data_IF_147564829675
#
_entry.id   IF_147564829675
#
_cell.length_a   1.000
_cell.length_b   1.000
_cell.length_c   1.000
_cell.angle_alpha   90.00
_cell.angle_beta   90.00
_cell.angle_gamma   90.00
#
_symmetry.space_group_name_H-M   'P 1'
#
loop_
_entity.id
_entity.type
_entity.pdbx_description
1 polymer ?
#
# COMPACT_ATOMS: atom_id res chain seq x y z
N UNK A 1 14.32 -16.35 5.42
CA UNK A 1 13.15 -15.35 5.31
C UNK A 1 13.81 -14.27 5.38
N UNK A 2 13.95 -13.16 3.99
CA UNK A 2 13.95 -12.38 4.11
C UNK A 2 13.14 -11.24 5.22
N UNK A 3 13.80 -10.80 5.63
CA UNK A 3 13.20 -9.42 6.69
C UNK A 3 13.15 -8.23 6.13
N UNK A 4 11.64 -8.36 5.87
CA UNK A 4 10.83 -7.54 5.76
C UNK A 4 10.24 -6.32 6.33
N UNK A 5 11.33 -5.47 6.56
CA UNK A 5 11.05 -4.96 8.37
C UNK A 5 10.18 -3.41 7.41
N UNK A 6 11.23 -2.91 6.37
CA UNK A 6 10.36 -1.88 6.03
C UNK A 6 9.20 -1.51 5.68
N UNK A 7 8.93 -2.95 4.57
CA UNK A 7 7.76 -3.04 4.19
C UNK A 7 6.73 -3.34 5.25
N UNK A 8 6.50 -3.61 6.95
CA UNK A 8 5.59 -3.56 7.77
C UNK A 8 5.74 -2.00 8.52
N UNK A 9 6.76 -1.52 8.49
CA UNK A 9 6.58 -0.18 8.35
C UNK A 9 5.81 0.58 7.47
N UNK A 10 6.21 0.67 6.32
CA UNK A 10 5.07 1.44 4.88
C UNK A 10 4.06 1.04 5.10
N UNK A 11 3.77 -0.47 5.45
CA UNK A 11 2.38 -0.84 5.52
C UNK A 11 1.47 -0.34 6.71
N UNK A 12 2.40 0.04 8.12
CA UNK A 12 1.64 0.96 8.92
C UNK A 12 1.31 2.16 8.40
N UNK A 13 2.29 2.51 7.93
CA UNK A 13 2.11 4.34 7.58
C UNK A 13 0.93 4.54 6.46
N UNK A 14 1.30 3.98 5.47
CA UNK A 14 0.09 3.56 4.63
C UNK A 14 -1.51 3.58 4.53
N UNK A 15 -1.18 2.36 5.60
CA UNK A 15 -2.99 2.26 6.46
C UNK A 15 -3.32 3.38 7.16
N UNK A 16 -2.48 3.92 8.20
CA UNK A 16 -2.92 4.95 9.08
C UNK A 16 -3.10 6.46 8.29
N UNK A 17 -2.88 6.77 7.15
CA UNK A 17 -2.97 7.86 6.21
C UNK A 17 -3.73 7.25 4.83
N UNK A 18 -4.00 6.40 4.82
CA UNK A 18 -5.32 5.91 4.24
C UNK A 18 -6.65 6.71 4.62
N UNK A 19 -7.69 7.13 3.42
CA UNK A 19 -8.72 7.75 3.47
C UNK A 19 -10.45 6.79 3.62
N UNK A 20 -9.46 5.93 3.21
CA UNK A 20 -11.08 4.20 2.96
C UNK A 20 -12.15 4.65 4.47
N UNK A 21 -12.75 4.71 3.66
CA UNK A 21 -14.38 4.18 5.01
C UNK A 21 -14.18 3.12 5.60
N UNK A 22 -13.38 1.99 5.20
CA UNK A 22 -12.96 0.71 5.45
C UNK A 22 -11.58 0.02 6.60
N UNK A 23 -11.99 -1.12 7.32
CA UNK A 23 -10.38 -1.14 7.41
C UNK A 23 -9.75 -1.89 6.24
N UNK A 24 -8.56 -1.55 5.81
CA UNK A 24 -7.42 -2.50 5.23
C UNK A 24 -6.91 -3.72 6.02
N UNK A 25 -7.30 -4.73 5.05
CA UNK A 25 -6.03 -5.85 5.96
C UNK A 25 -5.14 -6.02 4.05
N UNK A 26 -3.76 -6.58 4.64
CA UNK A 26 -3.08 -7.04 4.18
C UNK A 26 -2.51 -8.08 4.00
N UNK A 27 -2.32 -8.87 3.09
CA UNK A 27 -1.83 -10.16 3.27
C UNK A 27 -0.74 -10.28 2.06
N UNK A 28 0.21 -11.64 2.01
CA UNK A 28 1.33 -11.37 1.33
C UNK A 28 1.22 -13.28 0.86
N UNK A 29 0.70 -13.13 -0.42
CA UNK A 29 0.23 -15.05 -1.29
C UNK A 29 1.09 -15.19 -2.10
N UNK A 30 0.88 -16.37 -2.46
CA UNK A 30 1.30 -16.80 -3.69
C UNK A 30 0.19 -16.21 -4.87
N UNK A 31 0.18 -15.28 -5.58
CA UNK A 31 -0.16 -15.00 -7.15
C UNK A 31 -0.38 -15.35 -7.98
N UNK A 32 -1.09 -16.80 -8.34
CA UNK A 32 -0.73 -17.69 -9.79
C UNK A 32 -1.04 -16.72 -10.98
N UNK A 33 -1.69 -15.66 -10.78
CA UNK A 33 -2.50 -14.37 -12.19
C UNK A 33 -1.09 -14.06 -12.60
N UNK A 34 -1.30 -13.21 -13.68
CA UNK A 34 -0.37 -12.37 -13.94
C UNK A 34 -0.84 -10.98 -13.43
N UNK A 35 -0.66 -10.62 -12.54
CA UNK A 35 -1.25 -9.92 -11.34
C UNK A 35 -0.28 -10.08 -10.24
N UNK A 36 0.11 -8.28 -10.00
CA UNK A 36 0.85 -8.64 -8.71
C UNK A 36 0.51 -7.96 -6.74
N UNK A 37 -0.81 -7.92 -7.25
CA UNK A 37 -1.60 -7.45 -6.16
C UNK A 37 -3.13 -7.60 -6.40
N UNK A 38 -4.00 -7.38 -5.44
CA UNK A 38 -4.87 -7.38 -5.63
C UNK A 38 -6.00 -6.38 -4.60
N UNK A 39 -6.93 -5.42 -4.84
CA UNK A 39 -7.36 -5.03 -3.89
C UNK A 39 -9.15 -5.77 -3.92
N UNK A 40 -9.66 -6.12 -3.08
CA UNK A 40 -10.81 -6.92 -2.79
C UNK A 40 -11.74 -6.15 -1.67
N UNK A 41 -12.83 -5.53 -1.51
CA UNK A 41 -13.92 -5.02 -0.91
C UNK A 41 -14.49 -6.64 -0.73
N UNK A 42 -14.73 -6.52 0.85
CA UNK A 42 -15.37 -7.90 1.92
C UNK A 42 -16.42 -6.68 2.43
N UNK A 43 -17.22 -7.93 3.05
CA UNK A 43 -18.21 -7.03 3.79
C UNK A 43 -17.40 -6.54 5.12
N UNK A 44 -17.57 -5.23 4.94
CA UNK A 44 -16.75 -4.35 6.24
C UNK A 44 -15.31 -4.26 6.29
N UNK A 45 -14.83 -4.44 5.24
CA UNK A 45 -13.68 -4.27 5.19
C UNK A 45 -12.69 -4.60 3.53
N UNK A 46 -11.53 -3.76 3.01
CA UNK A 46 -10.68 -4.35 2.26
C UNK A 46 -9.76 -4.99 2.46
N UNK A 47 -9.21 -6.17 1.59
CA UNK A 47 -8.68 -7.28 1.62
C UNK A 47 -7.77 -6.85 0.15
N UNK A 48 -6.38 -6.68 0.56
CA UNK A 48 -5.03 -6.11 0.00
C UNK A 48 -4.42 -7.45 -0.31
N UNK A 49 -4.63 -7.56 -1.28
CA UNK A 49 -3.22 -9.13 -1.87
C UNK A 49 -2.10 -8.85 -2.45
N UNK A 50 -0.82 -9.07 -1.98
CA UNK A 50 0.42 -9.03 -2.73
C UNK A 50 1.12 -10.32 -3.27
N UNK A 51 1.58 -10.45 -4.23
CA UNK A 51 2.69 -11.10 -4.39
C UNK A 51 3.55 -11.59 -3.76
N UNK A 52 3.71 -12.79 -2.77
CA UNK A 52 4.64 -13.00 -1.72
C UNK A 52 6.11 -13.00 -2.72
N UNK A 53 6.22 -12.96 -4.10
CA UNK A 53 7.43 -13.08 -4.87
C UNK A 53 7.97 -12.00 -5.00
N UNK A 54 7.54 -11.11 -5.00
CA UNK A 54 8.10 -9.64 -5.26
C UNK A 54 8.91 -8.52 -4.11
N UNK A 55 9.56 -8.24 -4.86
CA UNK A 55 10.98 -7.81 -3.63
C UNK A 55 10.31 -6.72 -3.03
N UNK A 56 11.09 -6.01 -2.32
CA UNK A 56 10.52 -4.87 -0.82
C UNK A 56 9.50 -3.63 -1.18
N UNK A 57 10.55 -3.29 -1.94
CA UNK A 57 10.34 -1.87 -3.32
C UNK A 57 8.97 -2.28 -3.78
N UNK A 58 8.94 -3.52 -4.63
CA UNK A 58 7.92 -3.76 -5.59
C UNK A 58 7.10 -4.41 -4.72
N UNK A 59 7.27 -4.58 -3.40
CA UNK A 59 5.67 -4.53 -2.52
C UNK A 59 4.68 -3.47 -2.14
N UNK A 60 5.60 -2.67 -1.72
CA UNK A 60 5.37 -0.83 -1.49
C UNK A 60 4.35 -0.56 -2.66
N UNK A 61 4.82 -0.37 -3.97
CA UNK A 61 4.64 -0.12 -4.75
C UNK A 61 3.00 -0.43 -4.97
N UNK A 62 3.35 -1.79 -4.92
CA UNK A 62 2.30 -2.56 -4.94
C UNK A 62 1.02 -1.80 -3.83
N UNK A 63 1.11 -1.80 -2.98
CA UNK A 63 0.93 -1.97 -1.75
C UNK A 63 -0.06 -0.34 -1.81
N UNK A 64 0.89 0.46 -2.10
CA UNK A 64 0.24 2.42 -2.68
C UNK A 64 -0.54 1.90 -3.98
N UNK A 65 -0.50 1.29 -4.68
CA UNK A 65 -1.75 1.28 -5.44
C UNK A 65 -2.91 0.21 -5.25
N UNK A 66 -2.78 -0.20 -4.28
CA UNK A 66 -4.10 -1.35 -3.78
C UNK A 66 -4.65 -0.77 -2.86
N UNK A 67 -3.96 0.40 -2.08
CA UNK A 67 -4.50 1.24 -1.03
C UNK A 67 -5.00 2.57 -2.08
N UNK A 68 -4.83 2.86 -3.15
CA UNK A 68 -5.55 4.09 -3.92
C UNK A 68 -6.81 3.57 -4.26
N UNK A 69 -7.08 2.01 -4.76
CA UNK A 69 -8.19 1.96 -5.10
C UNK A 69 -9.29 1.33 -3.48
N UNK A 70 -8.56 1.07 -2.67
CA UNK A 70 -9.09 1.32 -1.81
C UNK A 70 -10.30 2.78 -1.21
N UNK A 71 -9.17 3.74 -1.26
CA UNK A 71 -9.63 5.10 -0.85
C UNK A 71 -10.56 5.65 -2.05
N UNK A 72 -10.71 5.17 -3.44
CA UNK A 72 -11.13 5.70 -4.15
C UNK A 72 -12.57 4.70 -4.74
N UNK A 73 -12.67 3.55 -4.40
CA UNK A 73 -13.56 2.85 -4.13
C UNK A 73 -15.69 3.20 -4.44
N UNK A 74 -15.51 3.49 -5.86
CA UNK A 74 -16.78 3.81 -6.31
C UNK A 74 -17.42 2.79 -7.29
N UNK A 75 -17.46 1.34 -6.91
CA UNK A 75 -18.56 0.62 -7.29
C UNK A 75 -17.10 0.09 -8.55
N UNK A 76 -16.23 -0.61 -8.65
CA UNK A 76 -15.24 -0.90 -9.47
C UNK A 76 -13.57 -1.09 -9.33
N UNK A 77 -12.95 -1.72 -10.43
CA UNK A 77 -11.31 -1.96 -10.50
C UNK A 77 -10.86 -1.33 -11.80
N UNK A 78 -11.62 0.21 -11.75
CA UNK A 78 -11.27 1.37 -12.85
C UNK A 78 -10.07 1.87 -12.31
N UNK A 79 -8.92 2.56 -12.85
CA UNK A 79 -7.92 3.72 -12.57
C UNK A 79 -8.70 5.16 -12.78
N UNK A 80 -9.29 5.26 -12.30
CA UNK A 80 -10.36 6.58 -12.73
C UNK A 80 -9.99 8.11 -12.27
N UNK A 81 -10.41 9.03 -12.51
CA UNK A 81 -9.37 10.01 -11.86
C UNK A 81 -9.67 10.06 -10.12
N UNK A 82 -10.47 9.75 -9.95
CA UNK A 82 -10.50 9.46 -8.22
C UNK A 82 -9.45 8.72 -7.92
N UNK A 83 -9.38 7.30 -7.97
CA UNK A 83 -8.51 6.60 -8.08
C UNK A 83 -6.76 7.47 -8.40
N UNK A 84 -6.29 8.24 -9.26
CA UNK A 84 -5.34 8.57 -9.83
C UNK A 84 -5.15 10.28 -8.62
N UNK A 85 -6.15 10.79 -8.24
CA UNK A 85 -6.06 11.58 -6.94
C UNK A 85 -5.74 10.79 -5.79
N UNK A 86 -6.25 9.59 -5.69
CA UNK A 86 -6.12 9.08 -4.18
C UNK A 86 -4.46 8.58 -4.19
N UNK A 87 -3.94 7.79 -5.22
CA UNK A 87 -2.68 7.29 -5.40
C UNK A 87 -1.56 8.28 -5.47
N UNK A 88 -1.75 9.60 -6.03
CA UNK A 88 -0.81 10.81 -6.34
C UNK A 88 -0.66 11.19 -4.51
N UNK A 89 -2.00 11.45 -4.01
CA UNK A 89 -2.22 11.95 -2.55
C UNK A 89 -1.23 10.77 -1.80
N UNK A 90 -1.88 9.82 -1.73
CA UNK A 90 -0.59 9.00 -1.07
C UNK A 90 1.03 8.48 -1.48
N UNK A 91 1.01 9.03 -2.70
CA UNK A 91 2.42 9.03 -3.17
C UNK A 91 3.22 10.13 -2.59
N UNK A 92 2.47 11.18 -2.20
CA UNK A 92 3.63 12.58 -1.64
C UNK A 92 3.78 12.11 -0.73
N UNK A 93 2.54 11.49 -0.03
CA UNK A 93 2.38 11.71 1.49
C UNK A 93 4.14 9.99 2.05
N UNK A 94 3.98 9.32 0.80
CA UNK A 94 5.11 8.59 1.00
C UNK A 94 6.26 8.72 1.19
N UNK A 95 6.77 9.83 0.31
CA UNK A 95 7.63 10.34 -0.31
C UNK A 95 8.57 11.14 1.05
N UNK A 96 7.31 12.17 1.30
CA UNK A 96 7.16 12.87 2.62
C UNK A 96 7.64 12.29 3.82
N UNK A 97 7.43 10.66 4.02
CA UNK A 97 7.16 9.64 5.51
C UNK A 97 8.57 9.50 5.17
N UNK A 98 9.47 8.86 3.47
CA UNK A 98 10.61 8.63 3.28
C UNK A 98 11.80 9.72 3.76
N UNK A 99 11.59 10.82 3.46
CA UNK A 99 12.35 11.75 3.54
C UNK A 99 12.93 11.99 4.87
N UNK A 100 11.54 11.98 5.90
CA UNK A 100 11.83 12.33 7.26
C UNK A 100 12.86 10.94 8.18
N UNK A 101 12.31 9.31 7.39
CA UNK A 101 12.61 8.32 7.45
C UNK A 101 14.00 8.70 7.70
N UNK A 102 14.79 9.02 6.15
CA UNK A 102 16.18 9.13 6.15
C UNK A 102 17.15 10.34 6.68
N UNK A 103 16.21 11.11 7.30
CA UNK A 103 16.55 11.94 8.17
C UNK A 103 17.18 11.56 9.44
N UNK A 104 15.86 10.81 9.81
CA UNK A 104 16.08 10.24 11.02
C UNK A 104 17.77 9.13 11.35
N UNK A 105 17.49 8.09 10.09
CA UNK A 105 18.87 7.27 10.09
C UNK A 105 19.79 7.83 9.61
N UNK A 106 20.44 8.79 9.34
CA UNK A 106 21.55 9.95 9.19
C UNK A 106 21.75 10.53 10.28
N UNK A 107 20.56 11.09 11.40
CA UNK A 107 20.88 11.46 12.56
C UNK A 107 21.41 10.53 13.35
N UNK A 108 21.45 9.29 13.32
CA UNK A 108 21.11 8.31 14.24
C UNK A 108 20.51 7.60 14.80
N UNK A 109 19.15 8.40 14.77
CA UNK A 109 17.68 7.62 15.27
C UNK A 109 17.13 6.46 14.98
N UNK A 110 16.31 5.64 15.66
CA UNK A 110 15.61 4.00 15.68
C UNK A 110 14.72 3.90 15.56
#
# INVERSE_FOLDING_TARGET
MQEFKFFYRAMKFLKSVSLSKYPIKVRRTDIKENASGFCIKKDGYFLILIDKNLSEEHSIDILLHEIAHADSWAEGYNHGLDWAIAFRRLYNLWEAFLDDWNEKILNGEK
#
